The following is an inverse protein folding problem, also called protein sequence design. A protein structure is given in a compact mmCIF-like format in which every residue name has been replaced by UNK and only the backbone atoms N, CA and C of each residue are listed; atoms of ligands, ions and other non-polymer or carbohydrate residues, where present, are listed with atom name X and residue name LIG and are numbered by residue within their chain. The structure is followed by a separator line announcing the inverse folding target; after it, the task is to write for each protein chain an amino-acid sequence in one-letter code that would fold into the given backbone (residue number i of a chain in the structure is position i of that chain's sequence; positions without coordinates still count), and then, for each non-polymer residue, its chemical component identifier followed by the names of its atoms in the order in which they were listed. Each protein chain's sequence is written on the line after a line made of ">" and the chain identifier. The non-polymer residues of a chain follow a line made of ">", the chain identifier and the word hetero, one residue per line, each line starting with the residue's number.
data_IF_891173595355
#
_entry.id   IF_891173595355
#
_cell.length_a   1.000
_cell.length_b   1.000
_cell.length_c   1.000
_cell.angle_alpha   90.00
_cell.angle_beta   90.00
_cell.angle_gamma   90.00
#
_symmetry.space_group_name_H-M   'P 1'
#
loop_
_entity.id
_entity.type
_entity.pdbx_description
1 polymer ?
#
# COMPACT_ATOMS: atom_id res chain seq x y z
N UNK A 1 3.85 -7.55 2.47
CA UNK A 1 2.95 -9.17 2.83
C UNK A 1 3.21 -10.07 2.94
N UNK A 2 3.63 -11.26 1.52
CA UNK A 2 3.98 -12.03 1.44
C UNK A 2 5.45 -12.76 2.37
N UNK A 3 6.09 -11.69 2.74
CA UNK A 3 7.26 -12.04 3.83
C UNK A 3 6.54 -12.13 4.62
N UNK A 4 6.04 -11.15 5.39
CA UNK A 4 5.17 -11.26 6.87
C UNK A 4 4.80 -12.36 7.15
N UNK A 5 3.86 -12.80 6.16
CA UNK A 5 3.40 -14.20 6.31
C UNK A 5 4.30 -15.34 6.33
N UNK A 6 5.21 -14.97 5.52
CA UNK A 6 6.36 -16.53 5.17
C UNK A 6 7.21 -16.46 6.65
N UNK A 7 7.29 -15.38 7.26
CA UNK A 7 8.22 -14.78 8.42
C UNK A 7 7.18 -15.82 9.70
N UNK A 8 5.68 -15.19 9.91
CA UNK A 8 4.77 -16.08 10.80
C UNK A 8 4.64 -17.47 10.42
N UNK A 9 4.84 -18.26 9.67
CA UNK A 9 4.52 -19.19 8.69
C UNK A 9 5.92 -19.86 9.07
N UNK A 10 7.40 -19.53 9.41
CA UNK A 10 8.57 -19.72 10.19
C UNK A 10 8.94 -19.85 11.22
N UNK A 11 7.60 -19.32 11.99
CA UNK A 11 7.62 -19.41 13.57
C UNK A 11 8.41 -20.92 13.89
N UNK A 12 9.52 -20.57 14.73
CA UNK A 12 10.02 -22.13 14.96
C UNK A 12 9.12 -22.72 16.30
N UNK A 13 8.21 -22.18 16.43
CA UNK A 13 7.29 -22.84 17.20
C UNK A 13 5.88 -23.55 16.45
N UNK A 14 6.34 -24.24 15.62
CA UNK A 14 5.47 -24.96 13.89
C UNK A 14 4.71 -25.84 14.81
N UNK A 15 5.04 -26.63 16.11
CA UNK A 15 3.85 -27.67 16.83
C UNK A 15 2.81 -26.48 17.22
N UNK A 16 2.16 -25.71 17.06
CA UNK A 16 0.88 -24.76 17.64
C UNK A 16 -0.40 -25.19 16.05
N UNK A 17 -0.02 -25.73 14.97
CA UNK A 17 -0.97 -25.92 14.22
C UNK A 17 -0.88 -27.24 13.76
N UNK A 18 0.04 -27.79 14.19
CA UNK A 18 0.07 -29.47 13.85
C UNK A 18 0.63 -29.71 12.33
N UNK A 19 0.76 -28.43 11.69
CA UNK A 19 0.25 -28.80 9.74
C UNK A 19 1.55 -27.57 9.55
N UNK A 20 1.96 -28.22 8.60
CA UNK A 20 2.60 -27.12 7.55
C UNK A 20 2.13 -25.89 7.00
N UNK A 21 2.32 -24.82 6.82
CA UNK A 21 1.49 -23.86 6.33
C UNK A 21 2.48 -23.57 5.11
N UNK A 22 1.74 -23.75 3.64
CA UNK A 22 1.98 -23.41 2.28
C UNK A 22 1.37 -21.87 1.67
N UNK A 23 2.60 -21.67 1.55
CA UNK A 23 2.01 -19.45 1.27
C UNK A 23 2.37 -19.57 -0.45
N UNK A 24 1.12 -19.32 -1.02
CA UNK A 24 0.58 -19.23 -2.51
C UNK A 24 0.59 -17.69 -2.61
N UNK A 25 1.25 -17.08 -3.46
CA UNK A 25 1.16 -15.73 -4.08
C UNK A 25 0.26 -15.74 -5.43
N UNK A 26 -0.89 -14.99 -5.36
CA UNK A 26 -1.54 -14.88 -6.58
C UNK A 26 -1.46 -13.11 -6.03
N UNK A 27 -0.25 -12.89 -7.43
CA UNK A 27 -0.67 -11.06 -7.55
C UNK A 27 -1.18 -10.65 -8.45
N UNK A 28 -1.51 -9.11 -8.52
CA UNK A 28 -1.90 -8.41 -9.68
C UNK A 28 -2.96 -7.85 -9.28
N UNK A 29 -3.65 -6.67 -10.04
CA UNK A 29 -4.60 -5.16 -10.04
C UNK A 29 -4.82 -5.33 -8.39
N UNK A 30 -3.84 -5.15 -7.66
CA UNK A 30 -3.67 -4.34 -6.58
C UNK A 30 -4.52 -5.49 -5.20
N UNK A 31 -3.80 -6.34 -5.90
CA UNK A 31 -4.59 -7.89 -5.13
C UNK A 31 -5.83 -8.26 -5.20
N UNK A 32 -6.62 -7.73 -6.28
CA UNK A 32 -8.10 -8.01 -6.67
C UNK A 32 -7.82 -9.81 -7.04
N UNK A 33 -6.78 -9.66 -7.69
CA UNK A 33 -6.66 -10.93 -8.35
C UNK A 33 -6.65 -12.35 -7.01
N UNK A 34 -6.03 -12.08 -6.33
CA UNK A 34 -5.52 -12.98 -5.09
C UNK A 34 -7.19 -13.24 -4.47
N UNK A 35 -7.55 -11.87 -4.37
CA UNK A 35 -9.18 -12.24 -3.70
C UNK A 35 -10.30 -12.69 -4.29
N UNK A 36 -10.28 -12.21 -5.20
CA UNK A 36 -11.06 -13.42 -6.58
C UNK A 36 -11.03 -14.42 -6.46
N UNK A 37 -10.02 -14.93 -6.59
CA UNK A 37 -9.43 -16.19 -6.18
C UNK A 37 -9.86 -17.35 -5.28
N UNK A 38 -9.78 -16.42 -4.08
CA UNK A 38 -9.99 -16.62 -2.95
C UNK A 38 -11.43 -16.86 -2.62
N UNK A 39 -12.51 -15.73 -2.52
CA UNK A 39 -13.83 -16.12 -2.77
C UNK A 39 -14.37 -17.10 -3.38
N UNK A 40 -13.70 -17.25 -4.92
CA UNK A 40 -14.38 -17.97 -5.52
C UNK A 40 -13.77 -20.02 -5.56
N UNK A 41 -12.77 -20.38 -5.10
CA UNK A 41 -12.28 -21.35 -5.26
C UNK A 41 -11.86 -21.68 -3.85
N UNK A 42 -11.24 -20.76 -3.08
CA UNK A 42 -11.20 -21.27 -1.53
C UNK A 42 -11.98 -22.30 -0.88
N UNK A 43 -11.36 -23.77 -0.55
CA UNK A 43 -12.29 -24.15 0.37
C UNK A 43 -12.93 -23.60 1.84
N UNK A 44 -14.19 -23.99 1.87
CA UNK A 44 -14.71 -23.13 3.24
C UNK A 44 -14.52 -24.11 4.57
N UNK A 45 -13.22 -24.55 4.81
CA UNK A 45 -13.16 -25.97 5.60
C UNK A 45 -12.12 -25.14 6.73
N UNK A 46 -11.90 -24.02 6.59
CA UNK A 46 -10.85 -23.48 7.62
C UNK A 46 -9.61 -23.49 7.49
N UNK A 47 -9.02 -24.07 6.22
CA UNK A 47 -7.55 -24.74 5.97
C UNK A 47 -7.12 -23.55 4.78
N UNK A 48 -7.75 -22.75 4.55
CA UNK A 48 -7.51 -22.07 3.31
C UNK A 48 -7.96 -20.28 3.88
N UNK A 49 -6.71 -19.93 4.10
CA UNK A 49 -6.72 -18.50 4.89
C UNK A 49 -6.08 -17.42 3.51
N UNK A 50 -6.56 -16.20 3.48
CA UNK A 50 -6.10 -14.93 2.97
C UNK A 50 -5.68 -13.76 3.53
N UNK A 51 -4.52 -13.79 3.34
CA UNK A 51 -3.99 -12.11 3.71
C UNK A 51 -4.77 -10.64 2.80
N UNK A 52 -4.93 -9.61 3.99
CA UNK A 52 -5.77 -8.60 2.72
C UNK A 52 -5.29 -7.59 3.28
N UNK A 53 -5.41 -6.48 2.64
CA UNK A 53 -5.21 -4.80 3.37
C UNK A 53 -6.25 -4.36 3.17
N UNK A 54 -6.88 -3.58 4.41
CA UNK A 54 -7.60 -2.21 4.33
C UNK A 54 -6.65 -1.20 4.33
N UNK A 55 -7.37 0.03 3.09
CA UNK A 55 -8.29 0.33 2.74
C UNK A 55 -8.37 -1.13 1.41
N UNK A 56 -7.67 -1.38 0.74
CA UNK A 56 -7.74 -1.80 -0.67
C UNK A 56 -8.66 -3.11 -1.02
N UNK A 57 -8.97 -3.64 0.19
CA UNK A 57 -10.03 -5.08 -0.50
C UNK A 57 -11.66 -4.18 -0.13
N UNK A 58 -11.77 -3.24 0.46
CA UNK A 58 -13.04 -2.72 0.66
C UNK A 58 -12.96 -1.57 -0.35
N UNK A 59 -12.35 -0.47 -0.51
CA UNK A 59 -12.22 0.14 -1.75
C UNK A 59 -12.18 -0.26 -3.25
N UNK A 60 -11.78 -1.18 -3.35
CA UNK A 60 -11.98 -2.26 -4.82
C UNK A 60 -13.19 -3.02 -4.85
N UNK A 61 -13.47 -3.26 -3.60
CA UNK A 61 -15.22 -4.05 -3.70
C UNK A 61 -16.18 -2.93 -4.24
N UNK A 62 -16.10 -1.64 -3.88
CA UNK A 62 -16.93 -0.87 -4.08
C UNK A 62 -16.89 -0.14 -5.41
N UNK A 63 -15.85 -0.16 -6.02
CA UNK A 63 -15.14 0.63 -7.28
C UNK A 63 -15.40 -0.63 -8.26
N UNK A 64 -15.42 -1.51 -8.35
CA UNK A 64 -15.02 -2.79 -9.27
C UNK A 64 -16.11 -3.65 -9.55
N UNK A 65 -17.25 -3.24 -10.44
CA UNK A 65 -18.07 -4.51 -10.11
C UNK A 65 -17.79 -6.12 -11.01
N UNK A 66 -16.71 -6.03 -11.40
CA UNK A 66 -15.99 -7.64 -11.27
C UNK A 66 -15.38 -7.80 -10.19
N UNK A 67 -15.45 -7.74 -8.89
CA UNK A 67 -14.70 -7.89 -7.50
C UNK A 67 -15.87 -9.07 -7.13
N UNK A 68 -15.72 -10.69 -7.07
CA UNK A 68 -16.39 -11.23 -5.84
C UNK A 68 -16.22 -11.65 -4.77
N UNK A 69 -15.27 -10.86 -3.76
CA UNK A 69 -15.23 -10.44 -2.35
C UNK A 69 -15.95 -9.28 -1.65
N UNK A 70 -16.17 -9.00 -0.74
CA UNK A 70 -16.68 -7.88 0.08
C UNK A 70 -16.45 -8.23 1.34
N UNK A 71 -16.62 -7.15 2.21
CA UNK A 71 -16.52 -7.31 3.56
C UNK A 71 -17.65 -8.11 4.36
N UNK A 72 -18.52 -8.83 3.73
CA UNK A 72 -19.96 -9.72 4.13
C UNK A 72 -19.98 -10.91 3.71
N UNK A 73 -18.61 -10.99 2.81
CA UNK A 73 -19.45 -12.80 2.38
C UNK A 73 -17.22 -13.35 2.56
N UNK A 74 -16.60 -12.49 3.48
CA UNK A 74 -14.90 -13.41 4.07
C UNK A 74 -15.25 -13.10 5.69
N UNK A 75 -14.83 -13.79 6.26
CA UNK A 75 -14.69 -14.26 7.49
C UNK A 75 -13.52 -13.44 7.85
N UNK A 76 -13.32 -12.27 8.78
CA UNK A 76 -12.55 -11.81 9.49
C UNK A 76 -11.58 -12.15 10.65
N UNK A 77 -10.78 -12.84 10.96
CA UNK A 77 -10.40 -14.05 12.03
C UNK A 77 -9.19 -12.57 12.61
N UNK A 78 -8.23 -11.90 12.33
CA UNK A 78 -7.57 -11.25 12.84
C UNK A 78 -6.61 -9.97 12.35
N UNK A 79 -6.44 -9.22 12.89
CA UNK A 79 -5.60 -7.39 12.21
C UNK A 79 -4.62 -8.27 13.21
N UNK A 80 -3.49 -8.05 11.97
CA UNK A 80 -2.27 -8.61 12.50
C UNK A 80 -0.97 -7.45 12.60
N UNK A 81 -1.23 -6.28 11.57
CA UNK A 81 -0.33 -5.26 11.62
C UNK A 81 -1.57 -3.87 10.83
N UNK A 82 -0.28 -2.43 11.42
CA UNK A 82 -0.94 -1.65 10.76
C UNK A 82 0.54 -0.99 10.01
N UNK A 83 0.31 -0.48 8.94
CA UNK A 83 1.57 0.10 8.12
C UNK A 83 1.06 1.39 7.63
N UNK A 84 1.05 2.58 7.90
CA UNK A 84 0.84 4.04 7.56
C UNK A 84 1.52 4.09 6.56
N UNK A 85 0.68 4.77 5.56
CA UNK A 85 1.36 5.45 4.02
C UNK A 85 1.96 6.89 5.13
N UNK A 86 3.50 6.69 3.91
CA UNK A 86 4.37 8.12 4.18
C UNK A 86 4.06 8.88 2.97
N UNK A 87 4.49 10.61 2.80
CA UNK A 87 5.09 10.90 2.44
C UNK A 87 6.29 10.89 1.90
N UNK A 88 6.62 10.33 0.97
CA UNK A 88 8.26 10.18 0.51
C UNK A 88 8.63 11.31 -0.88
N UNK A 89 10.38 11.20 -0.72
CA UNK A 89 10.92 12.29 -1.82
C UNK A 89 12.47 11.79 -1.99
N UNK A 90 13.02 11.93 -3.08
CA UNK A 90 14.04 11.49 -3.17
C UNK A 90 15.11 12.32 -2.20
N UNK A 91 16.30 11.09 -2.10
CA UNK A 91 17.65 11.98 -1.40
C UNK A 91 17.81 13.28 -1.93
N UNK A 92 17.86 14.01 -3.25
CA UNK A 92 18.48 15.06 -3.77
C UNK A 92 17.09 15.91 -4.02
N UNK A 93 15.69 15.62 -3.81
CA UNK A 93 14.79 16.82 -3.72
C UNK A 93 15.19 18.10 -3.37
N UNK A 94 14.54 18.97 -4.16
CA UNK A 94 14.18 20.63 -3.87
C UNK A 94 13.71 20.41 -2.33
N UNK A 95 12.06 19.66 -2.38
CA UNK A 95 11.78 19.59 -1.26
C UNK A 95 12.00 18.92 0.40
N UNK A 96 12.22 20.16 1.16
CA UNK A 96 12.30 19.21 2.85
C UNK A 96 11.22 19.52 3.78
N UNK A 97 10.22 19.44 3.16
CA UNK A 97 8.67 19.78 3.90
C UNK A 97 7.66 19.65 3.08
N UNK A 98 6.52 19.11 3.78
CA UNK A 98 5.24 19.14 2.79
C UNK A 98 4.43 20.39 2.22
N UNK A 99 4.81 21.85 2.94
CA UNK A 99 5.06 23.23 3.01
C UNK A 99 5.63 23.43 1.80
N UNK A 100 6.89 22.93 1.33
CA UNK A 100 7.66 23.32 0.24
C UNK A 100 6.77 22.45 -1.02
N UNK A 101 6.43 21.54 -0.91
CA UNK A 101 5.97 20.49 -1.96
C UNK A 101 5.25 21.40 -2.38
N UNK A 102 3.80 21.76 -1.23
CA UNK A 102 2.84 22.35 -1.43
C UNK A 102 2.60 23.53 -2.42
N UNK A 103 3.79 24.54 -1.78
CA UNK A 103 3.92 25.85 -2.27
C UNK A 103 4.61 25.47 -3.93
N UNK A 104 5.30 24.54 -4.40
CA UNK A 104 5.58 24.15 -5.88
C UNK A 104 4.66 23.69 -6.74
N UNK A 105 3.51 22.85 -6.03
CA UNK A 105 2.49 22.30 -6.87
C UNK A 105 1.44 23.36 -6.54
N UNK A 106 1.33 24.37 -5.71
CA UNK A 106 0.46 25.57 -6.65
C UNK A 106 1.00 26.23 -7.54
N UNK A 107 2.39 26.73 -7.41
CA UNK A 107 2.76 27.13 -8.67
C UNK A 107 2.91 27.26 -9.95
N UNK A 108 2.54 25.38 -9.55
CA UNK A 108 3.21 24.41 -11.47
C UNK A 108 2.20 23.46 -10.76
N UNK A 109 0.66 23.97 -11.24
CA UNK A 109 -0.49 22.95 -11.31
C UNK A 109 -0.61 21.89 -12.46
N UNK A 110 -0.13 20.69 -11.49
CA UNK A 110 -0.22 19.41 -12.39
C UNK A 110 1.47 18.84 -13.15
N UNK A 111 2.31 19.90 -12.25
CA UNK A 111 3.95 19.57 -12.84
C UNK A 111 4.08 18.18 -11.45
N UNK A 112 3.93 18.34 -10.57
CA UNK A 112 4.33 17.54 -9.33
C UNK A 112 3.55 15.95 -9.58
N UNK A 113 4.81 14.93 -9.75
CA UNK A 113 4.06 13.76 -10.27
C UNK A 113 4.70 13.00 -8.81
N UNK A 114 3.05 11.82 -8.37
CA UNK A 114 3.31 10.71 -6.86
C UNK A 114 3.26 9.69 -7.63
N UNK A 115 4.01 8.73 -7.51
CA UNK A 115 4.44 7.45 -7.08
C UNK A 115 3.31 6.39 -6.08
N UNK A 116 2.77 5.48 -6.15
CA UNK A 116 2.20 4.69 -5.65
C UNK A 116 1.75 3.40 -6.52
N UNK A 117 1.51 1.98 -4.88
CA UNK A 117 1.60 0.78 -5.62
C UNK A 117 0.44 0.67 -6.44
N UNK A 118 -0.50 1.25 -6.90
CA UNK A 118 -1.62 1.28 -8.08
C UNK A 118 -2.46 1.94 -7.94
N UNK A 119 -3.77 1.70 -8.72
CA UNK A 119 -5.18 2.63 -8.43
C UNK A 119 -5.67 1.70 -6.99
N UNK A 120 -6.56 2.87 -6.27
CA UNK A 120 -7.58 2.33 -5.58
C UNK A 120 -6.80 1.12 -4.22
N UNK A 121 -5.88 1.19 -4.22
CA UNK A 121 -4.72 0.77 -2.90
C UNK A 121 -4.55 1.76 -2.19
N UNK A 122 -4.01 1.70 -0.48
CA UNK A 122 -3.83 2.19 0.23
C UNK A 122 -3.03 3.96 -0.18
N UNK A 123 -1.91 3.62 -0.97
CA UNK A 123 -1.41 4.69 -1.75
C UNK A 123 -1.97 5.37 -2.07
N UNK A 124 -2.36 4.78 -2.73
CA UNK A 124 -3.80 6.08 -3.98
C UNK A 124 -4.84 6.50 -3.06
N UNK A 125 -5.22 5.74 -2.04
CA UNK A 125 -6.32 6.67 -1.27
C UNK A 125 -5.89 8.11 -0.54
N UNK A 126 -4.56 7.45 0.20
CA UNK A 126 -3.92 8.55 0.49
C UNK A 126 -3.05 9.84 -0.09
N UNK A 127 -3.06 9.67 -1.22
CA UNK A 127 -2.85 10.45 -2.63
C UNK A 127 -3.94 11.42 -2.77
N UNK A 128 -5.23 10.54 -3.05
CA UNK A 128 -6.57 11.24 -2.94
C UNK A 128 -7.21 12.16 -1.82
N UNK A 129 -6.47 11.76 -1.04
CA UNK A 129 -7.04 12.49 0.66
C UNK A 129 -6.04 13.85 0.55
N UNK A 130 -4.99 13.47 -0.02
CA UNK A 130 -3.85 14.89 0.12
C UNK A 130 -4.18 15.72 -0.81
N UNK A 131 -4.23 15.07 -1.74
CA UNK A 131 -4.80 16.29 -3.26
C UNK A 131 -6.16 16.82 -2.59
N UNK A 132 -7.23 16.03 -2.58
CA UNK A 132 -8.44 16.60 -1.82
C UNK A 132 -8.21 17.90 -0.50
N UNK A 133 -7.67 17.82 0.11
CA UNK A 133 -7.18 18.32 1.47
C UNK A 133 -6.23 19.43 1.40
N UNK A 134 -5.31 19.52 0.17
CA UNK A 134 -4.23 20.50 0.24
C UNK A 134 -4.97 21.72 -1.20
N UNK A 135 -5.81 21.16 -1.92
CA UNK A 135 -6.73 21.67 -2.87
C UNK A 135 -5.41 22.20 -4.12
N UNK A 136 -4.28 21.04 -4.00
CA UNK A 136 -2.80 21.10 -5.84
C UNK A 136 -3.74 20.32 -6.41
N UNK A 137 -3.10 20.51 -7.91
CA UNK A 137 -3.70 19.59 -8.87
C UNK A 137 -2.15 18.69 -8.65
N UNK A 138 -2.08 17.60 -8.61
CA UNK A 138 -1.06 16.57 -8.68
C UNK A 138 -1.13 15.30 -9.84
N UNK A 139 -0.40 15.30 -10.59
CA UNK A 139 -0.21 13.92 -11.55
C UNK A 139 -0.14 12.69 -10.41
N UNK A 140 -0.76 11.40 -10.50
CA UNK A 140 -0.36 10.01 -9.40
C UNK A 140 -0.10 8.84 -11.00
N UNK A 141 1.19 8.54 -10.77
CA UNK A 141 1.71 7.59 -11.64
C UNK A 141 1.79 6.29 -10.82
N UNK A 142 0.58 5.27 -11.00
CA UNK A 142 0.61 3.81 -10.20
C UNK A 142 1.87 3.07 -11.08
N UNK A 143 2.16 2.35 -9.80
CA UNK A 143 3.26 1.25 -10.30
C UNK A 143 2.60 -0.04 -9.73
N UNK A 144 3.52 -1.08 -10.37
CA UNK A 144 3.16 -2.49 -9.97
C UNK A 144 2.90 -3.06 -8.67
N UNK A 145 3.63 -2.01 -7.66
CA UNK A 145 3.38 -2.41 -6.23
C UNK A 145 4.41 -1.73 -5.65
N UNK A 146 4.82 -1.38 -4.11
CA UNK A 146 5.20 -0.60 -3.10
C UNK A 146 6.45 -0.46 -3.52
N UNK A 147 7.47 -1.57 -3.69
CA UNK A 147 8.89 -1.48 -4.19
C UNK A 147 9.34 -1.03 -5.41
N UNK A 148 8.26 -1.34 -6.26
CA UNK A 148 8.83 -0.44 -7.36
C UNK A 148 8.46 1.29 -7.76
N UNK A 149 7.09 1.52 -6.65
CA UNK A 149 6.96 2.80 -6.78
C UNK A 149 8.05 3.58 -6.18
N UNK A 150 8.64 2.91 -4.55
CA UNK A 150 9.73 3.49 -3.81
C UNK A 150 10.89 3.44 -4.42
N UNK A 151 11.13 2.62 -5.71
CA UNK A 151 12.58 2.81 -6.94
C UNK A 151 12.35 3.63 -7.92
N UNK A 152 10.91 4.31 -8.18
CA UNK A 152 10.98 5.57 -9.21
C UNK A 152 11.11 6.87 -8.38
N UNK A 153 10.43 6.90 -6.93
CA UNK A 153 11.00 8.10 -5.98
C UNK A 153 12.47 8.13 -5.94
N UNK A 154 13.34 7.17 -5.84
CA UNK A 154 14.63 6.79 -5.45
C UNK A 154 15.48 7.28 -6.77
N UNK A 155 14.99 6.93 -7.69
CA UNK A 155 15.02 7.34 -9.15
C UNK A 155 15.29 8.48 -9.78
N UNK A 156 14.49 9.20 -9.00
CA UNK A 156 14.05 11.21 -9.43
C UNK A 156 12.97 10.56 -10.58
N UNK A 157 12.64 9.36 -10.78
CA UNK A 157 11.17 9.39 -11.68
C UNK A 157 10.19 10.36 -11.72
N UNK A 158 9.69 10.05 -10.23
CA UNK A 158 8.57 10.97 -10.03
C UNK A 158 9.15 11.86 -8.80
N UNK A 159 8.41 13.47 -8.76
CA UNK A 159 9.11 14.12 -7.35
C UNK A 159 9.16 13.50 -6.24
N UNK A 160 7.86 12.69 -5.95
CA UNK A 160 7.56 12.27 -4.69
C UNK A 160 6.75 10.75 -4.76
N UNK A 161 6.02 10.76 -3.47
CA UNK A 161 4.95 9.57 -4.10
C UNK A 161 4.45 8.93 -2.07
N UNK A 162 3.57 8.46 -2.18
CA UNK A 162 3.12 7.35 -0.94
C UNK A 162 3.66 5.96 -0.84
N UNK A 163 4.10 5.60 0.36
CA UNK A 163 4.69 4.62 0.33
C UNK A 163 4.43 4.03 1.78
N UNK A 164 4.72 2.99 2.04
CA UNK A 164 4.44 2.19 3.87
C UNK A 164 5.69 2.52 4.64
N UNK A 165 5.47 2.93 5.89
CA UNK A 165 5.93 3.13 6.61
C UNK A 165 7.39 2.45 6.63
N UNK A 166 7.19 1.15 6.68
CA UNK A 166 7.93 -0.34 6.97
C UNK A 166 9.30 -0.21 5.96
N UNK A 167 8.21 0.50 4.19
CA UNK A 167 9.46 -0.16 3.24
C UNK A 167 9.99 1.44 3.48
N UNK A 168 9.49 2.27 3.74
CA UNK A 168 10.00 3.54 3.71
C UNK A 168 11.64 3.72 4.65
N UNK A 169 11.29 3.75 5.81
CA UNK A 169 12.13 3.37 7.36
C UNK A 169 13.36 2.32 6.70
N UNK A 170 12.98 1.24 5.96
CA UNK A 170 14.24 0.38 5.69
C UNK A 170 15.36 1.11 4.22
N UNK A 171 14.31 2.04 3.74
CA UNK A 171 15.21 3.03 2.09
C UNK A 171 15.55 4.04 3.23
N UNK A 172 15.32 4.58 3.84
CA UNK A 172 15.73 6.06 4.80
C UNK A 172 16.92 6.83 4.88
N UNK A 173 18.01 5.71 4.55
CA UNK A 173 19.35 6.51 3.72
C UNK A 173 18.84 6.96 1.99
N UNK A 174 18.14 6.69 1.20
CA UNK A 174 17.58 6.88 -0.17
C UNK A 174 17.07 7.47 -0.33
N UNK A 175 16.11 8.24 0.67
CA UNK A 175 14.47 9.00 0.81
C UNK A 175 14.71 9.81 1.65
N UNK A 176 13.71 11.00 1.48
CA UNK A 176 13.77 11.93 2.71
C UNK A 176 11.91 11.54 3.49
N UNK A 177 11.44 11.03 4.54
CA UNK A 177 10.25 10.92 4.59
C UNK A 177 9.74 12.92 5.08
N UNK A 178 8.67 12.91 4.21
CA UNK A 178 8.08 14.22 4.64
C UNK A 178 6.89 14.57 5.39
N UNK A 179 5.99 13.39 5.71
CA UNK A 179 5.15 13.38 6.46
C UNK A 179 4.58 11.86 6.53
N UNK A 180 3.76 11.24 7.93
CA UNK A 180 3.08 10.04 7.95
C UNK A 180 1.64 10.55 7.63
N UNK A 181 0.99 9.77 7.38
CA UNK A 181 -0.72 10.04 7.07
C UNK A 181 -1.09 9.13 7.81
N UNK A 182 -1.58 9.40 9.14
CA UNK A 182 -1.98 8.86 10.54
C UNK A 182 -2.74 10.35 10.80
N UNK A 183 -3.69 9.76 11.84
CA UNK A 183 -4.81 10.51 12.62
C UNK A 183 -4.13 10.89 13.86
N UNK A 184 -2.74 10.32 14.19
CA UNK A 184 -2.30 10.75 15.33
C UNK A 184 -0.71 11.41 15.32
N UNK A 185 0.14 12.13 16.00
CA UNK A 185 1.47 12.48 15.99
C UNK A 185 2.06 11.85 16.40
N UNK A 186 2.88 10.44 15.64
CA UNK A 186 3.66 9.92 16.04
C UNK A 186 4.84 10.13 17.05
#
# INVERSE_FOLDING_TARGET
>A
QARLVTMMAAHPKKDYLGQPIVIINKPGAGGKVGWNWFASKARNDGYDLAAYNVPHFISQSIVFDDTKYNIDNLEPIANWGADPAVLIVGPDSQFNSVADLLKFAKANPGKVTFSGAGKFVGHHIAFLQFQKASGVKITYVPHTGGVPALAAVKGGQVMAGFNNLSDAYRSQKDIKILAIADLQRE
#
